data_IF_768645492315
#
_entry.id   IF_768645492315
#
_cell.length_a   1.000
_cell.length_b   1.000
_cell.length_c   1.000
_cell.angle_alpha   90.00
_cell.angle_beta   90.00
_cell.angle_gamma   90.00
#
_symmetry.space_group_name_H-M   'P 1'
#
loop_
_entity.id
_entity.type
_entity.pdbx_description
1 polymer ?
#
# COMPACT_ATOMS: atom_id res chain seq x y z
N UNK A 1 14.09 4.99 10.27
CA UNK A 1 12.53 5.28 9.91
C UNK A 1 12.77 6.56 9.37
N UNK A 2 12.73 6.99 8.37
CA UNK A 2 12.75 8.44 8.14
C UNK A 2 10.90 8.93 7.25
N UNK A 3 10.85 9.54 8.27
CA UNK A 3 9.42 10.24 8.20
C UNK A 3 8.91 10.50 7.04
N UNK A 4 10.10 11.40 6.13
CA UNK A 4 9.44 11.75 4.56
C UNK A 4 9.59 11.10 3.98
N UNK A 5 10.57 9.75 4.22
CA UNK A 5 10.83 8.53 3.11
C UNK A 5 9.26 8.38 3.22
N UNK A 6 9.09 7.51 4.70
CA UNK A 6 7.69 6.99 4.77
C UNK A 6 6.12 7.21 4.06
N UNK A 7 6.38 8.80 4.78
CA UNK A 7 5.25 9.49 3.68
C UNK A 7 5.16 9.70 2.61
N UNK A 8 5.93 9.94 1.99
CA UNK A 8 6.49 9.81 0.44
C UNK A 8 5.85 8.39 -0.31
N UNK A 9 6.41 7.46 0.75
CA UNK A 9 5.89 6.28 0.15
C UNK A 9 4.58 6.07 -0.21
N UNK A 10 3.62 6.09 1.39
CA UNK A 10 2.64 5.32 1.36
C UNK A 10 1.55 6.75 0.77
N UNK A 11 2.28 8.22 0.42
CA UNK A 11 1.55 8.94 -0.47
C UNK A 11 1.17 8.44 -2.24
N UNK A 12 2.40 8.24 -2.35
CA UNK A 12 2.51 7.55 -3.85
C UNK A 12 1.41 6.10 -4.07
N UNK A 13 1.75 4.76 -2.72
CA UNK A 13 0.77 3.77 -2.98
C UNK A 13 -0.49 3.65 -2.68
N UNK A 14 -0.99 5.25 -1.98
CA UNK A 14 -2.37 5.03 -1.61
C UNK A 14 -2.71 6.14 -2.43
N UNK A 15 -2.06 6.46 -3.30
CA UNK A 15 -2.81 7.61 -4.39
C UNK A 15 -4.08 7.91 -4.53
N UNK A 16 -4.48 5.79 -4.98
CA UNK A 16 -6.41 6.00 -5.36
C UNK A 16 -7.35 5.74 -3.95
N UNK A 17 -6.46 5.77 -2.58
CA UNK A 17 -6.75 5.40 -1.96
C UNK A 17 -7.58 6.77 -1.19
N UNK A 18 -6.67 7.86 -1.16
CA UNK A 18 -7.21 9.11 -0.34
C UNK A 18 -6.42 10.22 -1.55
N UNK A 19 -7.39 11.69 -1.25
CA UNK A 19 -7.38 12.80 -2.19
C UNK A 19 -6.72 13.56 -1.02
N UNK A 20 -5.13 13.88 -1.50
CA UNK A 20 -4.28 15.04 -1.49
C UNK A 20 -4.25 16.03 -1.85
N UNK A 21 -3.94 17.04 -1.39
CA UNK A 21 -3.99 18.66 -1.61
C UNK A 21 -2.74 18.91 -2.42
N UNK A 22 -3.03 19.03 -4.13
CA UNK A 22 -2.31 19.22 -4.87
C UNK A 22 -1.60 20.36 -4.67
N UNK A 23 -1.93 21.91 -4.03
CA UNK A 23 -1.13 22.75 -3.72
C UNK A 23 -0.18 22.55 -2.38
N UNK A 24 -0.38 21.94 -1.62
CA UNK A 24 0.71 21.66 -0.22
C UNK A 24 1.94 20.28 -1.00
N UNK A 25 3.11 20.65 -0.45
CA UNK A 25 4.06 20.21 -0.45
C UNK A 25 4.29 19.29 0.30
N UNK A 26 4.81 17.87 0.29
CA UNK A 26 5.20 16.80 0.96
C UNK A 26 5.82 17.58 3.00
N UNK A 27 6.20 18.50 2.83
CA UNK A 27 7.40 19.04 4.35
C UNK A 27 6.23 19.54 4.77
N UNK A 28 4.84 20.46 4.42
CA UNK A 28 4.11 21.67 4.32
C UNK A 28 3.00 20.13 5.32
N UNK A 29 2.47 19.50 4.58
CA UNK A 29 1.71 18.61 5.24
C UNK A 29 2.12 17.95 6.36
N UNK A 30 3.71 17.18 6.74
CA UNK A 30 4.02 16.66 7.64
C UNK A 30 4.12 17.62 8.52
N UNK A 31 4.59 18.99 8.51
CA UNK A 31 4.66 19.90 9.41
C UNK A 31 3.58 20.25 10.02
N UNK A 32 2.19 20.56 9.06
CA UNK A 32 1.26 20.75 9.82
C UNK A 32 0.65 19.58 10.90
N UNK A 33 0.61 18.43 10.45
CA UNK A 33 0.65 17.06 11.39
C UNK A 33 1.30 17.29 12.22
N UNK A 34 2.29 17.31 11.98
CA UNK A 34 3.26 17.30 13.57
C UNK A 34 2.99 18.33 14.38
N UNK A 35 2.85 19.63 13.52
CA UNK A 35 2.10 20.57 14.92
C UNK A 35 0.88 20.66 15.61
N UNK A 36 -0.11 19.64 14.94
CA UNK A 36 -0.94 19.47 15.62
C UNK A 36 -0.57 17.87 16.76
N UNK A 37 -0.26 16.93 16.19
CA UNK A 37 0.43 16.07 17.37
C UNK A 37 0.86 16.69 18.35
N UNK A 38 1.96 17.44 18.02
CA UNK A 38 2.62 18.78 19.32
C UNK A 38 2.15 19.27 20.27
N UNK A 39 1.12 19.86 19.78
CA UNK A 39 0.03 20.87 20.54
C UNK A 39 -1.04 19.89 21.43
N UNK A 40 -0.94 18.74 20.52
CA UNK A 40 -1.95 17.80 21.11
C UNK A 40 -1.14 16.60 22.34
N UNK A 41 0.11 17.00 22.80
CA UNK A 41 1.01 16.35 23.30
C UNK A 41 1.20 14.53 23.24
N UNK A 42 0.76 14.38 21.67
CA UNK A 42 1.04 13.38 21.12
C UNK A 42 2.71 12.85 20.45
N UNK A 43 3.19 13.73 20.10
CA UNK A 43 4.67 13.51 20.16
C UNK A 43 5.59 14.33 20.73
N UNK A 44 6.53 14.64 20.72
CA UNK A 44 7.50 15.34 21.29
C UNK A 44 8.81 15.48 20.48
N UNK A 45 9.27 16.64 19.76
CA UNK A 45 10.13 16.65 19.51
C UNK A 45 11.80 17.11 20.28
N UNK A 46 12.76 16.37 19.70
CA UNK A 46 14.02 16.07 20.37
C UNK A 46 15.05 16.93 19.32
N UNK A 47 16.37 17.63 19.95
CA UNK A 47 17.58 17.79 18.90
C UNK A 47 18.73 16.60 19.48
N UNK A 48 19.01 15.88 18.73
CA UNK A 48 19.94 14.54 18.98
C UNK A 48 21.48 15.13 18.12
N UNK A 49 22.55 15.71 18.15
CA UNK A 49 23.45 15.15 17.77
C UNK A 49 23.45 16.07 16.43
N UNK A 50 22.53 17.80 16.31
CA UNK A 50 22.11 18.14 15.32
C UNK A 50 20.77 17.71 14.08
N UNK A 51 20.27 16.24 14.82
CA UNK A 51 19.26 16.11 14.56
C UNK A 51 18.13 16.44 14.98
N UNK A 52 16.69 16.39 14.55
CA UNK A 52 15.94 16.55 14.67
C UNK A 52 15.14 14.78 14.42
N UNK A 53 14.92 14.57 16.62
CA UNK A 53 14.25 13.05 16.38
C UNK A 53 12.64 13.65 16.92
N UNK A 54 12.01 12.90 16.83
CA UNK A 54 10.49 13.09 17.04
C UNK A 54 10.20 11.45 18.45
N UNK A 55 9.62 11.55 19.25
CA UNK A 55 9.67 10.26 19.50
C UNK A 55 7.80 10.18 19.95
N UNK A 56 7.03 9.50 19.91
CA UNK A 56 5.54 9.46 20.16
C UNK A 56 5.55 9.16 21.86
N UNK A 57 4.90 10.21 22.50
CA UNK A 57 4.25 10.31 23.92
C UNK A 57 3.28 8.82 24.59
N UNK A 58 3.38 8.29 25.81
CA UNK A 58 2.20 7.86 26.05
C UNK A 58 0.90 7.95 25.80
N UNK A 59 0.69 9.22 25.29
CA UNK A 59 -0.79 9.58 24.80
C UNK A 59 -0.68 9.39 23.64
N UNK A 60 0.40 9.89 22.79
CA UNK A 60 0.48 9.35 21.08
C UNK A 60 0.24 8.00 21.32
N UNK A 61 0.75 6.69 21.68
CA UNK A 61 0.67 5.43 21.73
C UNK A 61 -0.85 5.18 21.77
N UNK A 62 -1.51 5.50 22.26
CA UNK A 62 -3.21 5.25 22.70
C UNK A 62 -3.76 5.95 21.29
N UNK A 63 -3.59 7.01 21.00
CA UNK A 63 -4.32 8.04 20.39
C UNK A 63 -4.16 7.63 18.67
N UNK A 64 -3.15 7.41 18.50
CA UNK A 64 -2.52 6.78 17.06
C UNK A 64 -2.70 5.49 16.56
N UNK A 65 -3.03 4.75 17.47
CA UNK A 65 -3.25 3.55 16.94
C UNK A 65 -4.38 3.13 16.38
N UNK A 66 -5.21 4.10 16.36
CA UNK A 66 -6.70 3.66 15.45
C UNK A 66 -6.20 4.12 13.96
N UNK A 67 -5.63 5.10 14.04
CA UNK A 67 -5.15 6.12 12.66
C UNK A 67 -4.51 4.47 12.25
N UNK A 68 -3.16 4.42 12.51
CA UNK A 68 -2.29 3.04 12.14
C UNK A 68 -3.23 1.92 11.44
N UNK A 69 -4.48 1.77 12.29
CA UNK A 69 -5.73 0.47 12.40
C UNK A 69 -6.63 0.74 10.74
N UNK A 70 -7.18 2.44 10.57
CA UNK A 70 -7.49 2.77 9.33
C UNK A 70 -6.99 2.48 7.91
N UNK A 71 -5.54 2.60 8.15
CA UNK A 71 -4.56 2.41 6.98
C UNK A 71 -4.21 0.97 6.79
N UNK A 72 -4.39 0.29 7.67
CA UNK A 72 -4.06 -1.60 7.78
C UNK A 72 -4.66 -2.54 6.69
N UNK A 73 -5.86 -2.26 6.48
CA UNK A 73 -6.71 -2.83 5.54
C UNK A 73 -6.21 -2.83 4.15
N UNK A 74 -5.63 -1.12 3.99
CA UNK A 74 -4.99 -1.26 2.42
C UNK A 74 -3.51 -2.07 2.28
N UNK A 75 -2.46 -1.63 3.46
CA UNK A 75 -1.82 -2.48 3.24
C UNK A 75 -1.95 -3.81 2.81
N UNK A 76 -2.74 -4.55 3.61
CA UNK A 76 -3.14 -6.15 3.54
C UNK A 76 -3.60 -6.10 2.08
N UNK A 77 -4.70 -5.54 1.69
CA UNK A 77 -5.34 -5.56 0.21
C UNK A 77 -4.06 -5.61 -0.93
N UNK A 78 -3.35 -4.43 -0.53
CA UNK A 78 -1.80 -4.50 -1.67
C UNK A 78 -1.32 -5.72 -1.66
N UNK A 79 -1.13 -6.36 -0.21
CA UNK A 79 -0.09 -7.43 -0.13
C UNK A 79 -0.75 -8.65 -0.80
N UNK A 80 -1.97 -8.70 -0.84
CA UNK A 80 -3.18 -9.96 -1.45
C UNK A 80 -2.77 -10.02 -2.97
N UNK A 81 -3.00 -8.71 -3.50
CA UNK A 81 -3.12 -8.21 -4.82
C UNK A 81 -1.98 -8.72 -5.64
N UNK A 82 -0.79 -8.39 -4.69
CA UNK A 82 1.16 -8.72 -4.98
C UNK A 82 1.35 -9.67 -4.96
N UNK A 83 1.06 -11.08 -3.82
CA UNK A 83 1.06 -12.22 -3.78
C UNK A 83 0.08 -13.00 -5.06
N UNK A 84 -1.34 -12.29 -5.68
CA UNK A 84 -1.82 -13.26 -6.55
C UNK A 84 -0.84 -12.42 -7.93
N UNK A 85 -0.13 -11.62 -8.87
CA UNK A 85 0.19 -10.78 -9.33
C UNK A 85 1.76 -11.80 -9.54
N UNK A 86 2.24 -12.31 -8.32
CA UNK A 86 3.11 -13.09 -8.53
C UNK A 86 3.51 -14.61 -9.09
N UNK A 87 1.84 -14.89 -9.06
CA UNK A 87 1.77 -16.04 -9.97
C UNK A 87 1.79 -15.88 -11.45
N UNK A 88 1.50 -14.47 -11.80
CA UNK A 88 1.53 -14.60 -13.42
C UNK A 88 2.85 -14.69 -13.92
N UNK A 89 3.95 -14.76 -12.95
CA UNK A 89 5.14 -15.35 -13.48
C UNK A 89 5.11 -16.72 -14.87
N UNK A 90 4.06 -16.98 -14.36
CA UNK A 90 3.91 -18.66 -14.79
C UNK A 90 3.26 -18.46 -16.31
N UNK A 91 1.99 -17.58 -16.38
CA UNK A 91 1.47 -17.86 -17.15
C UNK A 91 0.04 -16.37 -17.16
N UNK A 92 0.18 -15.32 -18.27
CA UNK A 92 -0.40 -14.42 -18.22
C UNK A 92 -2.31 -14.81 -17.60
N UNK A 93 -3.11 -13.85 -17.67
CA UNK A 93 -4.37 -13.91 -16.74
C UNK A 93 -5.95 -13.39 -17.36
N UNK A 94 -6.50 -13.28 -18.12
CA UNK A 94 -7.87 -12.44 -18.59
C UNK A 94 -8.14 -11.63 -16.90
N UNK A 95 -8.71 -10.50 -17.73
CA UNK A 95 -8.96 -9.79 -16.08
C UNK A 95 -10.15 -10.54 -15.29
N UNK A 96 -10.91 -11.30 -15.76
CA UNK A 96 -11.73 -11.81 -15.34
C UNK A 96 -11.26 -13.07 -14.08
N UNK A 97 -10.31 -13.92 -14.83
CA UNK A 97 -9.55 -14.82 -13.95
C UNK A 97 -8.73 -14.53 -13.11
N UNK A 98 -8.04 -13.25 -13.11
CA UNK A 98 -6.74 -12.99 -12.32
C UNK A 98 -8.17 -12.37 -11.26
N UNK A 99 -8.94 -11.70 -10.97
CA UNK A 99 -10.17 -11.10 -10.25
C UNK A 99 -10.25 -12.42 -9.62
N UNK A 100 -10.46 -13.41 -10.16
CA UNK A 100 -11.10 -14.77 -9.11
C UNK A 100 -9.90 -15.09 -8.47
N UNK A 101 -8.73 -15.13 -8.88
CA UNK A 101 -7.64 -15.33 -8.66
C UNK A 101 -7.35 -14.52 -6.98
N UNK A 102 -7.21 -13.21 -7.25
CA UNK A 102 -7.30 -12.27 -6.16
C UNK A 102 -8.35 -12.87 -5.09
N UNK A 103 -9.35 -12.67 -5.31
CA UNK A 103 -10.45 -13.23 -4.58
C UNK A 103 -10.65 -14.69 -3.92
N UNK A 104 -9.74 -15.33 -4.25
CA UNK A 104 -9.54 -17.04 -3.55
C UNK A 104 -8.62 -16.65 -2.52
N UNK A 105 -7.16 -15.74 -3.22
CA UNK A 105 -6.32 -15.53 -2.41
C UNK A 105 -6.33 -15.21 -1.40
N UNK A 106 -7.22 -13.79 -1.24
CA UNK A 106 -7.78 -13.04 -0.34
C UNK A 106 -8.59 -13.79 0.98
N UNK A 107 -9.48 -14.60 0.56
CA UNK A 107 -9.66 -15.52 1.02
C UNK A 107 -9.28 -16.65 2.02
N UNK A 108 -8.17 -17.09 1.45
CA UNK A 108 -7.50 -17.84 2.05
C UNK A 108 -6.45 -17.45 2.54
N UNK A 109 -5.87 -16.24 2.54
CA UNK A 109 -4.99 -15.48 3.44
C UNK A 109 -5.64 -15.45 4.99
N UNK A 110 -6.68 -14.79 4.20
CA UNK A 110 -7.85 -14.64 5.74
C UNK A 110 -7.88 -15.72 6.62
N UNK A 111 -8.49 -17.01 6.56
CA UNK A 111 -8.70 -18.01 6.91
C UNK A 111 -7.50 -18.40 7.36
N UNK A 112 -6.22 -18.22 6.64
CA UNK A 112 -5.19 -18.20 8.09
C UNK A 112 -4.66 -17.47 8.75
N UNK A 113 -5.04 -16.47 8.76
CA UNK A 113 -5.06 -15.20 9.60
C UNK A 113 -3.52 -14.80 9.15
N UNK A 114 -3.30 -14.66 8.37
CA UNK A 114 -2.18 -14.10 7.00
C UNK A 114 -2.86 -12.46 7.13
N UNK A 115 -4.34 -12.71 6.50
CA UNK A 115 -4.79 -11.08 6.70
C UNK A 115 -5.94 -11.06 7.89
N UNK A 116 -5.81 -10.25 8.83
CA UNK A 116 -6.21 -9.74 9.74
C UNK A 116 -7.76 -9.05 9.55
N UNK A 117 -7.53 -8.06 8.98
CA UNK A 117 -8.90 -7.27 8.37
C UNK A 117 -10.05 -7.73 7.71
N UNK A 118 -10.93 -8.07 7.80
CA UNK A 118 -12.14 -8.56 6.57
C UNK A 118 -12.32 -7.73 5.87
N UNK A 119 -12.65 -5.96 5.89
CA UNK A 119 -12.22 -5.33 5.38
C UNK A 119 -10.96 -5.22 4.32
N UNK A 120 -9.74 -5.76 4.40
CA UNK A 120 -8.83 -5.96 3.55
C UNK A 120 -9.46 -6.73 2.26
N UNK A 121 -10.27 -7.63 2.73
CA UNK A 121 -11.17 -8.19 1.13
C UNK A 121 -12.00 -7.74 0.60
N UNK A 122 -11.91 -6.01 0.57
CA UNK A 122 -12.60 -5.78 -0.45
C UNK A 122 -12.11 -5.30 -1.61
N UNK A 123 -13.18 -5.45 -2.70
CA UNK A 123 -13.08 -5.25 -4.14
C UNK A 123 -12.71 -4.16 -4.83
N UNK A 124 -13.17 -3.18 -4.03
CA UNK A 124 -12.38 -1.77 -4.61
C UNK A 124 -11.05 -1.36 -4.06
N UNK A 125 -10.62 -2.08 -2.65
CA UNK A 125 -9.27 -1.80 -2.46
C UNK A 125 -8.57 -2.56 -3.51
N UNK A 126 -8.57 -3.50 -4.31
CA UNK A 126 -7.96 -4.48 -5.23
C UNK A 126 -7.98 -4.38 -6.34
N UNK A 127 -9.15 -3.24 -6.62
CA UNK A 127 -9.16 -2.71 -8.18
C UNK A 127 -8.22 -1.27 -7.84
N UNK A 128 -7.81 -0.50 -7.10
CA UNK A 128 -6.95 0.87 -6.65
C UNK A 128 -5.72 -0.08 -6.64
N UNK A 129 -5.36 -1.19 -5.77
CA UNK A 129 -4.03 -1.91 -5.86
C UNK A 129 -3.51 -2.54 -7.58
N UNK A 130 -4.76 -2.90 -8.25
CA UNK A 130 -4.23 -2.99 -9.28
C UNK A 130 -3.77 -1.77 -10.57
N UNK A 131 -5.11 -0.97 -9.92
CA UNK A 131 -4.44 0.42 -10.95
C UNK A 131 -3.00 0.75 -10.11
N UNK A 132 -2.86 1.43 -9.13
CA UNK A 132 -1.34 1.20 -8.89
C UNK A 132 -0.40 0.07 -9.37
N UNK A 133 -0.44 -0.67 -9.46
CA UNK A 133 0.41 -1.55 -9.77
C UNK A 133 0.82 -1.65 -11.68
N UNK A 134 -0.14 -1.16 -12.31
CA UNK A 134 -0.46 -0.92 -13.52
C UNK A 134 0.56 0.70 -13.98
N UNK A 135 0.20 1.31 -13.21
CA UNK A 135 0.93 2.59 -13.34
C UNK A 135 2.29 2.99 -13.25
N UNK A 136 2.74 1.83 -11.81
CA UNK A 136 3.59 1.80 -11.09
C UNK A 136 4.75 1.22 -12.06
N UNK A 137 3.90 0.29 -13.48
CA UNK A 137 4.82 -0.43 -14.43
C UNK A 137 4.95 -1.96 -13.95
N UNK A 138 4.22 -2.46 -12.82
CA UNK A 138 4.38 -3.82 -12.38
C UNK A 138 3.42 -4.35 -12.82
N UNK A 139 2.93 -4.37 -13.24
CA UNK A 139 2.00 -5.37 -14.15
C UNK A 139 1.15 -3.98 -16.02
N UNK A 140 1.11 -5.47 -16.71
CA UNK A 140 1.00 -4.32 -18.18
C UNK A 140 -0.32 -5.82 -18.10
N UNK A 141 -1.13 -5.20 -19.82
CA UNK A 141 -1.78 -5.99 -20.22
C UNK A 141 -1.55 -6.62 -21.50
N UNK A 142 -1.25 -7.32 -22.27
CA UNK A 142 -1.08 -8.26 -23.73
C UNK A 142 -2.44 -8.70 -24.29
N UNK A 143 -2.24 -7.94 -25.23
CA UNK A 143 -3.34 -8.80 -26.04
C UNK A 143 -3.35 -10.51 -26.31
N UNK A 144 -4.65 -11.49 -26.21
CA UNK A 144 -4.75 -12.73 -26.19
C UNK A 144 -4.38 -13.01 -27.57
N UNK A 145 -3.68 -14.14 -27.56
CA UNK A 145 -3.80 -15.25 -29.07
C UNK A 145 -4.80 -15.74 -29.28
N UNK A 146 -5.23 -16.25 -28.39
CA UNK A 146 -6.19 -16.90 -28.65
C UNK A 146 -7.91 -16.51 -28.83
N UNK A 147 -7.97 -15.38 -27.96
CA UNK A 147 -9.38 -14.69 -28.25
C UNK A 147 -8.95 -12.73 -28.62
N UNK A 148 -9.42 -12.63 -29.72
CA UNK A 148 -8.80 -11.29 -30.13
C UNK A 148 -10.27 -10.53 -29.07
N UNK A 149 -9.79 -9.20 -29.00
CA UNK A 149 -10.29 -8.00 -27.96
C UNK A 149 -10.52 -8.70 -26.42
N UNK A 150 -9.61 -10.30 -25.97
CA UNK A 150 -9.54 -10.49 -24.73
C UNK A 150 -8.02 -9.55 -23.96
N UNK A 151 -7.78 -8.73 -23.06
CA UNK A 151 -6.83 -8.26 -22.76
C UNK A 151 -6.23 -9.48 -21.11
N UNK A 152 -5.15 -10.38 -21.67
CA UNK A 152 -4.39 -10.99 -20.50
C UNK A 152 -3.04 -9.76 -19.52
N UNK A 153 -3.55 -9.83 -18.26
CA UNK A 153 -2.75 -9.61 -17.13
C UNK A 153 -1.48 -10.44 -17.09
N UNK A 154 -0.14 -9.75 -17.48
CA UNK A 154 1.22 -10.41 -17.15
C UNK A 154 1.96 -9.28 -16.13
N UNK A 155 2.97 -9.85 -15.41
CA UNK A 155 3.78 -8.94 -14.74
C UNK A 155 4.99 -8.55 -15.92
N UNK A 156 5.39 -7.14 -15.82
CA UNK A 156 6.78 -6.97 -16.42
C UNK A 156 8.03 -7.95 -16.12
N UNK A 157 9.01 -7.73 -17.24
CA UNK A 157 10.26 -8.59 -16.57
C UNK A 157 11.45 -7.77 -15.57
N UNK A 158 10.73 -6.27 -15.20
CA UNK A 158 11.77 -5.71 -14.04
C UNK A 158 10.93 -6.32 -12.39
N UNK A 159 11.39 -7.66 -12.52
CA UNK A 159 11.16 -8.31 -10.90
C UNK A 159 11.43 -7.46 -10.09
N UNK A 160 12.26 -6.83 -10.09
CA UNK A 160 13.10 -5.72 -8.51
C UNK A 160 11.39 -4.78 -7.74
N UNK A 161 10.89 -4.02 -8.94
CA UNK A 161 9.49 -3.53 -8.74
C UNK A 161 8.62 -4.55 -7.83
N UNK A 162 8.14 -4.83 -8.11
CA UNK A 162 7.18 -5.84 -7.23
C UNK A 162 8.05 -5.89 -5.93
N UNK A 163 9.19 -6.72 -5.95
CA UNK A 163 9.69 -7.16 -4.39
C UNK A 163 10.60 -5.92 -3.78
N UNK A 164 10.62 -4.98 -4.39
CA UNK A 164 10.96 -3.83 -3.64
C UNK A 164 9.67 -3.39 -3.02
N UNK A 165 8.41 -2.89 -3.81
CA UNK A 165 7.08 -2.86 -3.27
C UNK A 165 6.65 -3.71 -1.90
N UNK A 166 7.14 -5.07 -2.43
CA UNK A 166 6.91 -5.98 -1.28
C UNK A 166 7.77 -6.23 -0.02
N UNK A 167 8.55 -5.50 -0.32
CA UNK A 167 9.71 -5.38 1.02
C UNK A 167 9.26 -4.14 1.77
N UNK A 168 8.97 -3.06 0.84
CA UNK A 168 9.01 -1.61 2.06
C UNK A 168 7.46 -2.05 2.39
N UNK A 169 6.10 -2.80 1.70
CA UNK A 169 5.11 -2.30 2.38
C UNK A 169 4.93 -3.74 4.29
N UNK A 170 5.68 -4.78 3.96
CA UNK A 170 6.03 -5.62 4.84
C UNK A 170 6.69 -5.15 6.14
N UNK A 171 7.23 -4.25 5.73
CA UNK A 171 7.96 -3.63 6.84
C UNK A 171 6.72 -2.69 8.01
N UNK A 172 5.31 -2.29 7.41
CA UNK A 172 4.50 -1.99 8.35
C UNK A 172 2.95 -2.88 8.43
N UNK A 173 3.44 -4.14 8.37
CA UNK A 173 2.44 -5.16 8.54
C UNK A 173 3.15 -5.97 9.90
#
# INVERSE_FOLDING_TARGET
MNLMEDYKFFKRVFRREFIFDSQKDNAEEIREVLSYLYGRRMVIGEERNGEAWIEVSGRGRRALRPFAGLIHNYIESYWVVMRAASVLRKEPKSGKDFNKLIQRMGAKMFRKGEVIRAEALSQANYESALKVLRDDEILHEVASEEKKDTWLYSLTDNRNRIESLRQRLFRFL
#
